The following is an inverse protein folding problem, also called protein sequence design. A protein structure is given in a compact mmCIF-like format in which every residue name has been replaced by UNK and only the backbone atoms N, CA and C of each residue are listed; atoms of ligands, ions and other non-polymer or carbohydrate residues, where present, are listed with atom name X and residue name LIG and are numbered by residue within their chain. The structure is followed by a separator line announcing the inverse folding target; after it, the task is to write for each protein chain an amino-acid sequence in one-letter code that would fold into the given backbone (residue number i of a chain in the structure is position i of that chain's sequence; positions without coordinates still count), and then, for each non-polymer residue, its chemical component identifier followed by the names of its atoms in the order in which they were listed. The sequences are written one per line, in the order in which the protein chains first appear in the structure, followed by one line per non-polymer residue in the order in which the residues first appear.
data_IF_897936086594
#
_entry.id   IF_897936086594
#
_cell.length_a   1.000
_cell.length_b   1.000
_cell.length_c   1.000
_cell.angle_alpha   90.00
_cell.angle_beta   90.00
_cell.angle_gamma   90.00
#
_symmetry.space_group_name_H-M   'P 1'
#
loop_
_entity.id
_entity.type
_entity.pdbx_description
1 polymer ?
#
# COMPACT_ATOMS: atom_id res chain seq x y z
N UNK A 1 4.60 -7.48 -5.67
CA UNK A 1 4.29 -7.49 -4.17
C UNK A 1 4.98 -8.00 -2.88
N UNK A 2 4.75 -6.65 -1.95
CA UNK A 2 6.26 -7.01 -0.54
C UNK A 2 5.34 -7.89 0.40
N UNK A 3 5.95 -8.10 0.89
CA UNK A 3 5.67 -10.00 1.53
C UNK A 3 5.08 -9.39 3.43
N UNK A 4 5.84 -8.62 3.97
CA UNK A 4 5.98 -7.39 5.19
C UNK A 4 4.52 -6.62 5.10
N UNK A 5 3.83 -6.87 3.89
CA UNK A 5 2.66 -5.80 3.76
C UNK A 5 1.71 -7.08 3.69
N UNK A 6 0.89 -7.14 5.38
CA UNK A 6 -0.29 -8.19 5.51
C UNK A 6 -1.48 -7.54 4.99
N UNK A 7 -2.16 -8.02 4.21
CA UNK A 7 -3.60 -7.41 4.48
C UNK A 7 -4.45 -8.28 4.08
N UNK A 8 -5.63 -8.08 5.59
CA UNK A 8 -6.23 -8.54 5.66
C UNK A 8 -7.84 -7.82 5.20
N UNK A 9 -8.74 -8.77 4.37
CA UNK A 9 -9.82 -8.38 3.82
C UNK A 9 -10.38 -9.43 3.42
N UNK A 10 -11.99 -9.19 3.65
CA UNK A 10 -12.73 -10.40 2.86
C UNK A 10 -12.53 -10.80 1.60
N UNK A 11 -12.71 -9.72 0.53
CA UNK A 11 -12.05 -9.67 -0.63
C UNK A 11 -10.75 -9.42 -0.67
N UNK A 12 -10.14 -10.24 -1.45
CA UNK A 12 -8.29 -10.00 -1.34
C UNK A 12 -7.76 -8.72 -1.84
N UNK A 13 -6.50 -8.01 -1.42
CA UNK A 13 -6.78 -6.75 -2.03
C UNK A 13 -6.14 -6.52 -3.29
N UNK A 14 -5.54 -8.09 -3.74
CA UNK A 14 -5.17 -8.01 -5.53
C UNK A 14 -6.14 -8.32 -5.72
N UNK A 15 -7.34 -8.78 -5.81
CA UNK A 15 -8.40 -8.88 -6.46
C UNK A 15 -9.28 -8.05 -6.51
N UNK A 16 -9.13 -6.84 -5.84
CA UNK A 16 -10.28 -5.58 -5.82
C UNK A 16 -9.21 -4.39 -6.65
N UNK A 17 -8.11 -5.35 -6.96
CA UNK A 17 -7.19 -3.97 -7.95
C UNK A 17 -7.22 -5.16 -9.38
N UNK A 18 -7.58 -6.08 -8.98
CA UNK A 18 -7.72 -6.76 -10.57
C UNK A 18 -8.55 -6.13 -11.48
N UNK A 19 -10.02 -6.08 -10.97
CA UNK A 19 -11.29 -5.92 -11.48
C UNK A 19 -11.06 -4.46 -11.88
N UNK A 20 -10.33 -3.53 -11.29
CA UNK A 20 -10.08 -2.01 -11.65
C UNK A 20 -9.14 -2.57 -12.92
N UNK A 21 -7.82 -2.79 -12.78
CA UNK A 21 -6.54 -3.55 -14.06
C UNK A 21 -7.90 -3.70 -15.28
N UNK A 22 -8.62 -4.66 -14.67
CA UNK A 22 -9.43 -5.03 -16.29
C UNK A 22 -10.57 -4.30 -16.89
N UNK A 23 -10.77 -2.81 -16.13
CA UNK A 23 -11.78 -2.17 -16.50
C UNK A 23 -11.30 -1.36 -17.29
N UNK A 24 -10.10 -1.02 -16.57
CA UNK A 24 -9.05 0.07 -17.07
C UNK A 24 -7.79 -0.12 -18.01
N UNK A 25 -7.00 -1.25 -18.14
CA UNK A 25 -5.95 -1.43 -18.50
C UNK A 25 -4.73 -0.77 -18.59
N UNK A 26 -4.76 -0.47 -17.26
CA UNK A 26 -3.67 0.57 -16.68
C UNK A 26 -3.09 0.09 -15.46
N UNK A 27 -2.02 0.45 -15.52
CA UNK A 27 -1.70 0.15 -13.79
C UNK A 27 -2.52 0.95 -12.42
N UNK A 28 -2.13 -0.31 -11.67
CA UNK A 28 -3.30 0.16 -10.79
C UNK A 28 -2.46 -0.30 -9.19
N UNK A 29 -2.21 0.37 -8.71
CA UNK A 29 -1.55 0.69 -7.35
C UNK A 29 -2.46 0.59 -6.04
N UNK A 30 -1.87 -0.18 -5.48
CA UNK A 30 -3.04 0.07 -4.21
C UNK A 30 -2.48 1.17 -3.09
N UNK A 31 -3.71 1.48 -2.41
CA UNK A 31 -3.54 2.79 -1.50
C UNK A 31 -4.37 2.64 -0.15
N UNK A 32 -4.16 3.10 1.29
CA UNK A 32 -4.37 3.52 1.89
C UNK A 32 -4.33 5.22 2.76
N UNK A 33 -5.17 5.32 3.58
CA UNK A 33 -5.30 6.55 4.26
C UNK A 33 -3.85 6.58 5.18
N UNK A 34 -2.75 7.51 5.02
CA UNK A 34 -2.38 7.47 6.42
C UNK A 34 -2.32 9.09 7.51
N UNK A 35 -2.55 9.13 8.03
CA UNK A 35 -2.57 9.97 9.30
C UNK A 35 -1.20 11.11 9.78
N UNK A 36 -1.46 11.93 9.68
CA UNK A 36 0.05 12.43 10.67
C UNK A 36 1.46 12.58 10.11
N UNK A 37 2.48 12.72 10.35
CA UNK A 37 4.02 12.78 9.82
C UNK A 37 3.94 11.27 9.48
N UNK A 38 3.23 10.09 9.72
CA UNK A 38 3.71 8.56 9.23
C UNK A 38 3.92 8.81 7.64
N UNK A 39 2.99 9.78 7.63
CA UNK A 39 3.15 9.62 5.71
C UNK A 39 4.48 9.50 5.11
N UNK A 40 5.53 10.15 5.53
CA UNK A 40 6.37 10.69 5.28
C UNK A 40 7.44 9.55 5.11
N UNK A 41 6.90 8.05 5.77
CA UNK A 41 7.17 7.05 5.49
C UNK A 41 7.32 6.15 4.22
N UNK A 42 6.16 6.78 3.28
CA UNK A 42 5.62 5.92 1.83
C UNK A 42 5.89 6.82 0.65
N UNK A 43 5.88 6.08 -0.55
CA UNK A 43 5.27 7.16 -1.53
C UNK A 43 4.03 7.51 -0.94
N UNK A 44 3.56 9.11 -1.59
CA UNK A 44 1.95 9.35 -1.48
C UNK A 44 1.83 9.70 -2.85
N UNK A 45 0.38 9.77 -3.30
CA UNK A 45 0.02 9.83 -4.48
C UNK A 45 -0.60 11.41 -4.53
N UNK A 46 -0.86 12.21 -5.55
CA UNK A 46 -2.12 13.03 -5.81
C UNK A 46 -3.21 12.58 -6.43
N UNK A 47 -4.23 12.32 -6.26
CA UNK A 47 -4.92 11.55 -7.00
C UNK A 47 -6.73 12.30 -6.94
N UNK A 48 -7.48 12.13 -7.81
CA UNK A 48 -8.68 12.26 -8.03
C UNK A 48 -9.98 11.02 -7.80
N UNK A 49 -10.76 10.82 -6.84
CA UNK A 49 -11.64 10.16 -7.10
C UNK A 49 -12.37 9.76 -7.88
N UNK A 50 -12.44 8.69 -8.87
CA UNK A 50 -12.98 8.59 -10.30
C UNK A 50 -14.63 7.70 -9.65
N UNK A 51 -14.29 6.84 -8.69
CA UNK A 51 -15.57 6.05 -8.34
C UNK A 51 -15.49 5.65 -6.98
N UNK A 52 -16.25 5.01 -6.05
CA UNK A 52 -15.97 4.51 -4.38
C UNK A 52 -14.78 4.07 -4.35
N UNK A 53 -13.70 4.88 -3.77
CA UNK A 53 -12.04 3.69 -3.46
C UNK A 53 -11.29 3.78 -4.45
N UNK A 54 -11.52 4.13 -5.96
CA UNK A 54 -10.75 4.11 -7.13
C UNK A 54 -10.54 5.36 -7.54
N UNK A 55 -9.16 5.63 -7.68
CA UNK A 55 -8.52 7.01 -7.83
C UNK A 55 -8.17 6.80 -9.51
N UNK A 56 -7.70 8.13 -9.99
CA UNK A 56 -7.16 8.36 -11.18
C UNK A 56 -5.88 8.96 -10.70
N UNK A 57 -4.79 8.47 -10.76
CA UNK A 57 -3.58 9.74 -10.26
C UNK A 57 -3.19 10.75 -11.23
N UNK A 58 -2.54 11.58 -10.54
CA UNK A 58 -2.18 12.82 -11.45
C UNK A 58 -0.65 12.96 -10.99
N UNK A 59 -0.08 12.46 -9.82
CA UNK A 59 1.59 12.37 -9.86
C UNK A 59 1.14 11.67 -8.59
N UNK A 60 2.82 11.40 -8.22
CA UNK A 60 3.34 10.48 -6.87
C UNK A 60 4.83 11.29 -6.76
N UNK A 61 4.78 10.97 -5.46
CA UNK A 61 6.35 11.39 -4.73
C UNK A 61 6.74 10.23 -3.51
N UNK A 62 8.15 9.91 -3.96
CA UNK A 62 8.51 9.06 -2.90
C UNK A 62 8.85 10.08 -1.43
N UNK A 63 8.23 9.34 -0.26
CA UNK A 63 8.99 9.74 1.33
C UNK A 63 8.84 11.11 1.07
N UNK A 64 7.49 11.63 0.91
CA UNK A 64 7.73 13.32 0.67
C UNK A 64 8.12 13.71 2.63
N UNK A 65 8.59 15.00 2.81
CA UNK A 65 8.32 15.55 4.06
C UNK A 65 6.39 15.75 4.21
N UNK A 66 6.33 15.59 5.88
CA UNK A 66 4.81 15.40 5.56
C UNK A 66 4.15 16.52 5.26
N UNK A 67 4.51 18.03 5.06
CA UNK A 67 4.07 19.53 4.60
C UNK A 67 4.35 19.36 3.72
N UNK A 68 4.89 18.65 2.75
CA UNK A 68 5.01 18.47 0.90
C UNK A 68 4.23 17.60 0.92
N UNK A 69 3.75 16.38 1.09
CA UNK A 69 2.74 15.48 0.97
C UNK A 69 1.66 15.61 0.34
N UNK A 70 1.30 15.25 -0.79
CA UNK A 70 0.44 16.33 -1.76
C UNK A 70 -0.96 15.58 -1.44
N UNK A 71 -1.24 14.68 -0.29
CA UNK A 71 -2.61 14.05 0.27
C UNK A 71 -2.42 12.84 1.48
N UNK A 72 -3.17 12.28 2.25
CA UNK A 72 -3.27 11.32 2.88
C UNK A 72 -3.03 9.91 2.55
N UNK A 73 -3.35 10.29 0.87
CA UNK A 73 -3.00 8.83 -0.30
C UNK A 73 -1.73 7.83 0.15
N UNK A 74 -1.17 6.93 1.08
CA UNK A 74 -0.21 6.46 0.76
C UNK A 74 -0.15 5.09 0.08
N UNK A 75 0.65 5.05 -0.78
CA UNK A 75 1.11 3.85 -1.86
C UNK A 75 1.72 2.56 -1.07
N UNK A 76 0.53 1.38 -0.87
CA UNK A 76 1.35 0.05 -0.08
C UNK A 76 1.70 -0.66 -0.98
N UNK A 77 3.08 -1.97 -0.63
CA UNK A 77 3.62 -2.80 -1.51
C UNK A 77 2.57 -4.09 -2.55
N UNK A 78 1.51 -3.29 -2.98
CA UNK A 78 0.60 -3.94 -4.16
C UNK A 78 0.53 -3.33 -5.33
N UNK A 79 1.03 -3.57 -6.47
CA UNK A 79 1.29 -3.30 -7.81
C UNK A 79 0.60 -4.24 -8.79
N UNK A 80 -0.03 -3.58 -9.44
CA UNK A 80 -0.65 -4.38 -10.83
C UNK A 80 0.07 -3.44 -11.71
N UNK A 81 1.19 -3.57 -12.40
CA UNK A 81 2.20 -2.80 -13.46
C UNK A 81 2.46 -3.71 -15.15
N UNK A 82 2.39 -2.63 -15.74
CA UNK A 82 2.53 -2.78 -17.45
C UNK A 82 3.89 -3.23 -17.78
N UNK A 83 4.87 -4.30 -18.74
CA UNK A 83 6.05 -4.25 -18.97
C UNK A 83 6.85 -3.22 -19.13
N UNK A 84 5.77 -1.78 -20.03
CA UNK A 84 6.84 -0.67 -20.13
C UNK A 84 7.56 -0.02 -18.84
N UNK A 85 6.91 -0.47 -17.82
CA UNK A 85 7.66 -0.23 -16.40
C UNK A 85 9.22 -0.62 -15.90
N UNK A 86 9.77 -1.72 -16.93
CA UNK A 86 11.04 -2.07 -16.67
C UNK A 86 11.81 -0.68 -17.78
N UNK A 87 11.44 -0.17 -19.06
CA UNK A 87 12.47 0.90 -19.40
C UNK A 87 12.12 1.63 -18.47
N UNK A 88 11.58 2.34 -17.90
CA UNK A 88 11.47 3.07 -16.65
C UNK A 88 11.77 3.00 -15.75
N UNK A 89 12.26 1.89 -15.27
CA UNK A 89 13.20 1.32 -13.83
C UNK A 89 14.73 1.17 -14.64
N UNK A 90 14.82 0.48 -16.01
CA UNK A 90 16.32 0.85 -16.69
C UNK A 90 17.29 2.34 -16.25
N UNK A 91 16.16 3.45 -16.72
CA UNK A 91 16.38 4.40 -16.88
C UNK A 91 16.58 5.09 -15.30
N UNK A 92 15.41 4.67 -14.33
CA UNK A 92 15.65 5.68 -13.06
C UNK A 92 16.96 5.57 -12.12
N UNK A 93 17.48 6.86 -11.99
CA UNK A 93 18.52 7.09 -11.35
C UNK A 93 18.74 6.87 -9.67
N UNK A 94 19.80 6.82 -9.24
CA UNK A 94 19.52 6.77 -7.31
C UNK A 94 18.74 7.44 -7.18
N UNK A 95 17.41 7.42 -6.43
CA UNK A 95 17.85 8.81 -5.20
C UNK A 95 18.52 9.58 -4.18
N UNK A 96 18.20 10.10 -4.05
CA UNK A 96 19.19 10.71 -2.44
C UNK A 96 19.82 9.84 -1.08
N UNK A 97 18.87 8.67 -1.35
CA UNK A 97 19.32 7.56 -0.40
C UNK A 97 20.68 5.97 -1.22
N UNK A 98 20.68 6.77 -2.33
CA UNK A 98 21.44 5.68 -3.23
C UNK A 98 20.82 4.63 -3.51
N UNK A 99 19.43 4.95 -3.42
CA UNK A 99 18.51 3.08 -4.17
C UNK A 99 17.53 4.15 -4.96
N UNK A 100 17.81 2.70 -6.08
CA UNK A 100 16.80 2.86 -7.20
C UNK A 100 15.18 2.78 -6.40
N UNK A 101 14.60 3.94 -6.81
CA UNK A 101 13.34 3.61 -5.94
C UNK A 101 11.78 3.58 -7.31
N UNK A 102 11.18 2.76 -7.31
CA UNK A 102 10.24 2.24 -7.77
C UNK A 102 9.09 3.25 -8.07
N UNK A 103 8.61 4.36 -7.00
CA UNK A 103 7.74 5.42 -7.03
C UNK A 103 8.54 6.23 -8.22
N UNK A 104 9.56 6.30 -8.38
CA UNK A 104 10.39 7.77 -9.64
C UNK A 104 10.15 6.65 -10.87
N UNK A 105 10.17 5.49 -10.99
CA UNK A 105 9.70 4.91 -12.37
C UNK A 105 8.62 5.09 -12.61
N UNK A 106 7.54 4.95 -11.72
CA UNK A 106 6.35 5.02 -11.98
C UNK A 106 5.88 6.51 -12.21
N UNK A 107 6.37 7.29 -12.06
CA UNK A 107 6.22 9.02 -12.10
C UNK A 107 6.35 9.08 -13.16
N UNK A 108 7.74 8.25 -13.91
CA UNK A 108 8.14 8.68 -15.18
C UNK A 108 7.19 7.93 -16.24
N UNK A 109 6.53 6.61 -15.86
CA UNK A 109 5.37 5.92 -16.68
C UNK A 109 4.36 6.67 -16.95
N UNK A 110 4.31 7.55 -15.72
CA UNK A 110 2.98 8.06 -15.42
C UNK A 110 2.49 9.35 -16.47
N UNK A 111 3.35 10.13 -16.99
CA UNK A 111 3.52 10.93 -18.00
C UNK A 111 3.08 10.54 -19.55
N UNK A 112 2.91 9.43 -19.21
CA UNK A 112 2.75 8.73 -20.84
C UNK A 112 1.91 7.74 -20.87
N UNK A 113 1.39 7.18 -19.16
CA UNK A 113 -0.05 6.32 -19.44
C UNK A 113 -0.71 6.52 -18.03
N UNK A 114 -1.82 6.28 -18.29
CA UNK A 114 -2.83 6.87 -16.69
C UNK A 114 -2.20 5.71 -16.07
N UNK A 115 -2.62 6.02 -14.50
CA UNK A 115 -2.40 4.79 -13.22
C UNK A 115 -3.92 5.15 -12.50
N UNK A 116 -3.85 4.36 -11.83
CA UNK A 116 -5.00 3.95 -11.25
C UNK A 116 -4.73 3.48 -9.72
N UNK A 117 -5.33 4.08 -8.61
CA UNK A 117 -5.14 3.33 -7.54
C UNK A 117 -6.49 2.74 -6.54
N UNK A 118 -6.29 1.82 -5.77
CA UNK A 118 -7.59 1.13 -5.15
C UNK A 118 -7.31 1.52 -3.72
N UNK A 119 -8.34 1.76 -3.18
CA UNK A 119 -8.30 2.12 -1.71
C UNK A 119 -8.99 0.75 -1.22
N UNK A 120 -8.18 -0.39 -0.67
CA UNK A 120 -8.86 -1.97 -0.67
C UNK A 120 -9.69 -1.68 0.75
N UNK A 121 -10.84 -2.45 0.34
CA UNK A 121 -11.35 -2.27 1.98
C UNK A 121 -10.75 -3.85 3.01
N UNK A 122 -10.15 -3.03 3.69
CA UNK A 122 -9.27 -3.88 4.63
C UNK A 122 -8.80 -3.53 5.43
N UNK A 123 -8.20 -4.36 6.83
CA UNK A 123 -6.77 -3.82 7.45
C UNK A 123 -5.13 -4.38 7.00
N UNK A 124 -4.54 -3.47 6.90
CA UNK A 124 -2.99 -3.37 6.65
C UNK A 124 -2.31 -3.74 7.97
N UNK A 125 -1.29 -4.51 7.98
CA UNK A 125 -0.36 -4.76 8.99
C UNK A 125 0.95 -4.69 7.99
N UNK A 126 1.81 -3.75 8.66
CA UNK A 126 3.47 -3.90 8.61
C UNK A 126 3.84 -4.38 9.77
N UNK A 127 4.53 -5.64 8.80
CA UNK A 127 5.29 -6.87 9.73
C UNK A 127 7.02 -6.57 9.04
N UNK A 128 6.99 -5.53 8.41
CA UNK A 128 8.39 -5.06 8.70
C UNK A 128 9.04 -4.18 9.90
N UNK A 129 8.15 -3.55 10.29
CA UNK A 129 8.39 -3.23 11.65
C UNK A 129 7.70 -4.23 13.30
N UNK A 130 8.29 -4.32 14.07
CA UNK A 130 8.37 -4.65 15.40
C UNK A 130 7.74 -4.88 15.34
N UNK A 131 6.71 -3.95 16.03
CA UNK A 131 5.46 -3.34 16.78
C UNK A 131 4.22 -4.08 16.02
N UNK A 132 4.39 -3.79 14.92
CA UNK A 132 3.17 -4.09 13.61
C UNK A 132 3.06 -6.01 13.54
N UNK A 133 4.21 -6.33 13.76
CA UNK A 133 4.82 -8.13 13.58
C UNK A 133 3.78 -8.63 14.76
N UNK A 134 4.10 -7.82 15.79
CA UNK A 134 3.43 -8.76 16.99
C UNK A 134 1.55 -8.14 16.73
N UNK A 135 1.28 -7.03 16.78
CA UNK A 135 -0.38 -6.64 16.60
C UNK A 135 -0.66 -7.54 15.68
N UNK A 136 -0.16 -7.56 14.34
CA UNK A 136 -0.66 -8.43 13.40
C UNK A 136 -0.54 -9.76 13.90
N UNK A 137 0.10 -10.58 14.71
CA UNK A 137 0.45 -11.78 15.08
C UNK A 137 -1.19 -12.02 16.24
N UNK A 138 -0.75 -10.89 16.86
CA UNK A 138 -2.25 -11.16 17.91
C UNK A 138 -3.55 -11.08 17.31
N UNK A 139 -3.86 -10.16 16.27
CA UNK A 139 -5.47 -9.96 15.60
C UNK A 139 -5.14 -11.28 14.34
N UNK A 140 -4.60 -11.53 14.25
CA UNK A 140 -4.74 -12.96 12.92
C UNK A 140 -4.88 -14.19 13.86
N UNK A 141 -4.38 -14.60 15.17
CA UNK A 141 -4.67 -15.48 15.91
C UNK A 141 -5.80 -15.19 16.98
N UNK A 142 -6.36 -13.94 17.03
CA UNK A 142 -7.98 -13.77 17.58
C UNK A 142 -9.00 -13.31 16.63
N UNK A 143 -8.59 -14.05 15.02
CA UNK A 143 -9.63 -14.17 13.93
C UNK A 143 -9.72 -15.46 13.61
N UNK A 144 -8.88 -16.90 14.43
CA UNK A 144 -8.67 -18.14 14.00
C UNK A 144 -10.38 -19.00 15.35
N UNK A 145 -10.69 -19.38 15.10
CA UNK A 145 -11.73 -19.92 15.26
C UNK A 145 -10.94 -20.83 16.51
N UNK A 146 -10.52 -21.93 16.46
CA UNK A 146 -9.42 -23.03 16.68
C UNK A 146 -8.75 -22.24 17.77
N UNK A 147 -8.13 -21.22 17.90
CA UNK A 147 -6.80 -20.81 18.86
C UNK A 147 -7.83 -19.37 19.79
N UNK A 148 -8.38 -18.79 18.71
CA UNK A 148 -9.12 -17.40 19.62
C UNK A 148 -9.49 -17.59 21.00
N UNK A 149 -10.40 -18.60 21.39
CA UNK A 149 -11.47 -18.42 22.67
C UNK A 149 -9.67 -18.95 23.96
N UNK A 150 -9.04 -20.01 23.40
CA UNK A 150 -7.88 -20.02 24.80
C UNK A 150 -6.86 -18.89 24.17
N UNK A 151 -6.67 -18.28 23.40
CA UNK A 151 -5.68 -17.18 23.47
C UNK A 151 -5.94 -15.91 23.68
N UNK A 152 -7.43 -15.66 23.43
CA UNK A 152 -8.52 -14.49 24.18
C UNK A 152 -7.98 -14.54 25.75
N UNK A 153 -8.41 -15.95 26.56
CA UNK A 153 -8.37 -15.81 27.68
C UNK A 153 -6.72 -15.75 28.64
N UNK A 154 -6.11 -16.04 27.98
CA UNK A 154 -4.70 -15.45 28.21
C UNK A 154 -4.01 -14.55 28.53
N UNK A 155 -4.70 -13.67 27.23
CA UNK A 155 -4.01 -12.41 27.07
C UNK A 155 -4.94 -11.31 27.96
N UNK A 156 -6.39 -11.64 28.45
CA UNK A 156 -7.21 -10.80 29.42
C UNK A 156 -6.54 -11.82 30.97
N UNK A 157 -5.17 -12.47 31.48
CA UNK A 157 -4.87 -12.97 32.50
C UNK A 157 -3.40 -12.65 32.58
N UNK A 158 -2.84 -11.25 31.76
CA UNK A 158 -1.70 -10.79 31.87
C UNK A 158 -2.49 -9.21 33.10
N UNK A 159 -1.07 -9.64 33.33
CA UNK A 159 -0.99 -8.23 34.56
C UNK A 159 0.10 -7.06 33.80
N UNK A 160 -0.61 -6.28 33.17
CA UNK A 160 0.16 -5.06 32.12
C UNK A 160 -0.33 -3.78 32.95
#
# INVERSE_FOLDING_TARGET
MLSDDIVDAETPALRQMMDVYEKFDAPVLGTMQVEGEAISRFGVIDAEEVSEGVYKIKDMVEKPPFKEAPSDLAIIGRYILTPDIFEEIERTRPGAGGEIQITDAMRALLKRRPFYAVRFNGSRHDAGDKLGFLIATVEFALKRPDLAPEFARYLRSLKL
#
